data_IF_886056320821
#
_entry.id   IF_886056320821
#
_cell.length_a   1.000
_cell.length_b   1.000
_cell.length_c   1.000
_cell.angle_alpha   90.00
_cell.angle_beta   90.00
_cell.angle_gamma   90.00
#
_symmetry.space_group_name_H-M   'P 1'
#
loop_
_entity.id
_entity.type
_entity.pdbx_description
1 polymer ?
#
# COMPACT_ATOMS: atom_id res chain seq x y z
N UNK A 1 -5.63 14.38 9.47
CA UNK A 1 -6.32 15.26 9.24
C UNK A 1 -6.99 15.69 10.16
N UNK A 2 -7.98 14.87 10.92
CA UNK A 2 -9.43 15.36 11.86
C UNK A 2 -8.90 16.64 12.54
N UNK A 3 -7.33 16.18 13.33
CA UNK A 3 -7.36 17.37 14.40
C UNK A 3 -6.40 17.90 13.69
N UNK A 4 -5.86 18.54 12.31
CA UNK A 4 -5.24 19.38 12.14
C UNK A 4 -6.19 21.11 12.01
N UNK A 5 -5.83 22.07 13.04
CA UNK A 5 -6.95 22.89 12.86
C UNK A 5 -6.69 23.70 11.52
N UNK A 6 -6.14 23.51 10.61
CA UNK A 6 -5.82 24.47 9.16
C UNK A 6 -6.78 23.66 8.15
N UNK A 7 -7.46 21.92 8.76
CA UNK A 7 -7.94 21.51 7.51
C UNK A 7 -9.61 21.28 8.39
N UNK A 8 -10.25 22.08 7.47
CA UNK A 8 -11.69 22.64 7.94
C UNK A 8 -13.06 21.39 7.44
N UNK A 9 -12.41 20.79 6.74
CA UNK A 9 -13.48 19.85 6.20
C UNK A 9 -12.62 18.64 5.12
N UNK A 10 -13.36 17.37 5.26
CA UNK A 10 -13.12 16.47 4.52
C UNK A 10 -14.07 15.49 4.08
N UNK A 11 -13.79 15.71 2.75
CA UNK A 11 -15.07 14.57 2.18
C UNK A 11 -14.31 13.09 1.78
N UNK A 12 -14.56 12.62 2.68
CA UNK A 12 -14.03 10.87 1.83
C UNK A 12 -15.35 10.24 1.21
N UNK A 13 -14.80 9.64 0.00
CA UNK A 13 -15.28 9.14 -0.98
C UNK A 13 -14.68 7.90 -1.20
N UNK A 14 -15.95 6.75 -1.02
CA UNK A 14 -15.45 5.44 -1.25
C UNK A 14 -16.89 4.61 -2.24
N UNK A 15 -16.54 3.75 -2.57
CA UNK A 15 -17.36 2.79 -3.18
C UNK A 15 -18.67 2.12 -1.69
N UNK A 16 -18.48 2.00 -1.20
CA UNK A 16 -18.93 1.37 0.22
C UNK A 16 -18.61 2.00 1.49
N UNK A 17 -19.03 2.94 2.05
CA UNK A 17 -18.98 3.48 2.76
C UNK A 17 -18.85 2.94 4.47
N UNK A 18 -17.78 4.02 4.90
CA UNK A 18 -17.85 3.46 6.26
C UNK A 18 -18.69 3.82 7.28
N UNK A 19 -18.54 2.83 8.39
CA UNK A 19 -19.85 3.41 9.27
C UNK A 19 -19.26 4.04 10.65
N UNK A 20 -18.08 5.01 10.11
CA UNK A 20 -17.30 5.73 11.02
C UNK A 20 -17.76 6.75 11.25
N UNK A 21 -18.42 7.56 12.28
CA UNK A 21 -18.54 9.63 12.76
C UNK A 21 -17.19 10.57 13.21
N UNK A 22 -16.98 10.87 12.05
CA UNK A 22 -15.35 11.68 12.80
C UNK A 22 -16.21 13.21 12.40
N UNK A 23 -15.29 14.04 13.31
CA UNK A 23 -15.42 15.41 12.94
C UNK A 23 -15.36 15.67 12.17
N UNK A 24 -15.87 16.95 11.14
CA UNK A 24 -15.16 17.49 9.91
C UNK A 24 -15.30 16.75 9.00
N UNK A 25 -15.49 15.32 8.92
CA UNK A 25 -15.46 14.50 7.66
C UNK A 25 -16.80 14.31 7.15
N UNK A 26 -16.95 14.42 6.16
CA UNK A 26 -18.48 13.70 6.06
C UNK A 26 -18.04 12.73 4.29
N UNK A 27 -18.94 11.58 4.03
CA UNK A 27 -18.74 10.57 3.22
C UNK A 27 -19.66 10.59 2.12
N UNK A 28 -19.05 10.24 0.88
CA UNK A 28 -19.78 10.32 -0.08
C UNK A 28 -19.28 8.70 -1.06
N UNK A 29 -20.68 8.14 -1.80
CA UNK A 29 -20.23 6.96 -2.05
C UNK A 29 -20.04 7.29 -4.01
N UNK A 30 -18.74 7.12 -4.21
CA UNK A 30 -18.95 7.04 -5.76
C UNK A 30 -17.67 6.00 -5.88
N UNK A 31 -17.56 5.67 -7.31
CA UNK A 31 -16.51 4.29 -8.03
C UNK A 31 -15.95 5.42 -8.77
N UNK A 32 -14.83 5.32 -8.71
CA UNK A 32 -13.59 6.06 -9.99
C UNK A 32 -13.68 5.55 -11.00
N UNK A 33 -13.93 4.43 -11.49
CA UNK A 33 -14.71 3.60 -12.73
C UNK A 33 -15.36 4.25 -13.54
N UNK A 34 -16.62 4.41 -12.84
CA UNK A 34 -17.98 4.95 -13.37
C UNK A 34 -18.13 6.06 -13.38
N UNK A 35 -18.32 6.54 -11.83
CA UNK A 35 -19.23 7.61 -11.14
C UNK A 35 -18.37 9.57 -12.46
N UNK A 36 -19.33 10.55 -12.23
CA UNK A 36 -18.69 11.59 -12.12
C UNK A 36 -18.23 12.31 -11.09
N UNK A 37 -16.58 12.50 -11.09
CA UNK A 37 -15.97 12.96 -9.84
C UNK A 37 -15.54 14.32 -10.37
N UNK A 38 -16.02 15.22 -11.23
CA UNK A 38 -15.98 16.31 -11.09
C UNK A 38 -16.89 16.63 -9.89
N UNK A 39 -18.52 16.56 -10.09
CA UNK A 39 -19.05 17.71 -8.85
C UNK A 39 -18.01 17.16 -7.60
N UNK A 40 -17.67 15.82 -7.14
CA UNK A 40 -17.63 15.41 -5.96
C UNK A 40 -16.18 16.60 -5.39
N UNK A 41 -15.16 16.77 -6.54
CA UNK A 41 -14.27 17.63 -5.95
C UNK A 41 -14.40 18.99 -6.55
N UNK A 42 -15.70 19.45 -6.74
CA UNK A 42 -15.40 21.60 -6.72
C UNK A 42 -15.51 21.76 -5.50
N UNK A 43 -14.55 22.63 -5.61
CA UNK A 43 -14.31 23.55 -4.46
C UNK A 43 -13.28 22.78 -3.32
N UNK A 44 -12.99 22.05 -3.51
CA UNK A 44 -11.75 21.53 -2.68
C UNK A 44 -10.24 22.33 -2.74
N UNK A 45 -9.66 22.60 -1.77
CA UNK A 45 -8.53 23.03 -1.82
C UNK A 45 -7.13 21.51 -2.32
N UNK A 46 -7.32 20.36 -2.31
CA UNK A 46 -6.26 19.27 -2.55
C UNK A 46 -7.54 17.87 -2.49
N UNK A 47 -6.77 17.28 -3.54
CA UNK A 47 -7.66 15.64 -3.67
C UNK A 47 -6.26 14.83 -2.99
N UNK A 48 -6.77 13.68 -2.42
CA UNK A 48 -5.67 12.69 -2.10
C UNK A 48 -6.40 11.36 -2.58
N UNK A 49 -5.54 10.71 -3.66
CA UNK A 49 -5.59 10.00 -4.58
C UNK A 49 -5.23 8.58 -4.03
N UNK A 50 -6.13 7.94 -2.61
CA UNK A 50 -5.63 6.44 -2.37
C UNK A 50 -6.74 5.17 -2.81
N UNK A 51 -7.40 5.55 -3.81
CA UNK A 51 -8.34 4.16 -4.23
C UNK A 51 -6.95 3.41 -4.92
N UNK A 52 -7.09 2.35 -4.41
CA UNK A 52 -6.61 1.09 -5.10
C UNK A 52 -7.37 -0.18 -4.86
N UNK A 53 -7.05 -1.29 -5.75
CA UNK A 53 -7.59 -2.18 -6.11
C UNK A 53 -6.32 -3.55 -5.59
N UNK A 54 -5.80 -4.05 -4.81
CA UNK A 54 -4.60 -5.07 -4.91
C UNK A 54 -5.44 -6.60 -5.38
N UNK A 55 -6.98 -6.96 -5.01
CA UNK A 55 -7.41 -7.91 -5.43
C UNK A 55 -8.90 -7.41 -6.53
N UNK A 56 -9.12 -8.21 -7.32
CA UNK A 56 -9.12 -10.00 -7.28
C UNK A 56 -7.61 -10.13 -8.30
N UNK A 57 -6.73 -10.62 -7.59
CA UNK A 57 -5.18 -10.98 -8.46
C UNK A 57 -5.47 -11.92 -9.63
N UNK A 58 -6.70 -12.56 -9.91
CA UNK A 58 -6.94 -13.80 -10.86
C UNK A 58 -7.74 -12.41 -12.11
N UNK A 59 -7.97 -11.51 -11.78
CA UNK A 59 -8.81 -10.74 -13.09
C UNK A 59 -7.87 -9.69 -12.98
N UNK A 60 -6.46 -9.13 -13.55
CA UNK A 60 -5.60 -7.94 -13.78
C UNK A 60 -6.48 -7.26 -14.48
N UNK A 61 -7.34 -7.86 -15.01
CA UNK A 61 -7.80 -6.53 -16.19
C UNK A 61 -9.02 -5.68 -15.60
N UNK A 62 -9.55 -6.39 -14.45
CA UNK A 62 -10.69 -5.58 -13.39
C UNK A 62 -9.76 -4.81 -12.90
N UNK A 63 -8.11 -4.85 -11.82
CA UNK A 63 -7.34 -4.37 -11.64
C UNK A 63 -6.99 -3.00 -12.10
N UNK A 64 -6.58 -3.41 -13.63
CA UNK A 64 -6.38 -2.51 -14.80
C UNK A 64 -7.01 -0.98 -14.60
N UNK A 65 -8.40 -2.00 -15.01
CA UNK A 65 -9.50 -0.45 -15.12
C UNK A 65 -10.01 0.21 -13.99
N UNK A 66 -9.83 -0.27 -12.75
CA UNK A 66 -9.42 0.37 -11.31
C UNK A 66 -8.66 1.04 -11.00
N UNK A 67 -7.55 0.80 -11.30
CA UNK A 67 -6.04 1.15 -10.82
C UNK A 67 -5.49 2.00 -11.64
N UNK A 68 -5.19 1.81 -13.03
CA UNK A 68 -4.68 2.74 -14.01
C UNK A 68 -6.12 3.77 -14.42
N UNK A 69 -7.20 3.39 -14.91
CA UNK A 69 -8.03 4.20 -15.67
C UNK A 69 -8.54 4.67 -14.67
N UNK A 70 -9.04 4.34 -13.91
CA UNK A 70 -9.82 5.16 -12.16
C UNK A 70 -8.68 6.21 -11.81
N UNK A 71 -7.21 5.90 -12.00
CA UNK A 71 -6.58 7.01 -11.45
C UNK A 71 -5.94 7.98 -12.78
N UNK A 72 -6.61 7.53 -13.80
CA UNK A 72 -6.20 8.73 -14.74
C UNK A 72 -7.53 9.29 -14.83
N UNK A 73 -8.71 9.20 -14.74
CA UNK A 73 -9.82 9.50 -14.65
C UNK A 73 -9.99 10.69 -13.43
N UNK A 74 -9.31 9.82 -12.20
CA UNK A 74 -9.18 10.89 -10.90
C UNK A 74 -8.60 12.49 -11.33
N UNK A 75 -7.68 12.29 -12.04
CA UNK A 75 -6.76 13.24 -11.86
C UNK A 75 -7.12 14.45 -13.43
N UNK A 76 -7.92 14.26 -14.23
CA UNK A 76 -8.75 14.00 -15.17
C UNK A 76 -9.84 15.47 -14.38
N UNK A 77 -10.43 14.63 -13.40
CA UNK A 77 -11.30 15.10 -12.38
C UNK A 77 -10.47 16.51 -11.81
N UNK A 78 -9.61 16.09 -11.42
CA UNK A 78 -8.49 17.24 -10.44
C UNK A 78 -8.41 18.51 -11.17
N UNK A 79 -7.91 18.48 -12.46
CA UNK A 79 -7.83 19.41 -13.55
C UNK A 79 -8.88 20.50 -13.65
N UNK A 80 -10.32 19.10 -14.41
CA UNK A 80 -11.40 19.49 -14.59
C UNK A 80 -11.82 20.44 -13.68
N UNK A 81 -12.06 20.20 -12.48
CA UNK A 81 -12.72 20.48 -10.95
C UNK A 81 -11.81 22.08 -10.61
N UNK A 82 -10.90 22.46 -10.97
CA UNK A 82 -9.97 23.23 -10.97
C UNK A 82 -9.07 23.04 -9.36
N UNK A 83 -9.06 21.83 -9.21
CA UNK A 83 -8.17 21.78 -8.02
C UNK A 83 -6.70 21.88 -8.10
N UNK A 84 -6.35 22.64 -7.00
CA UNK A 84 -4.87 23.15 -6.98
C UNK A 84 -3.87 22.09 -6.90
N UNK A 85 -4.48 20.99 -5.66
CA UNK A 85 -3.60 20.47 -4.97
C UNK A 85 -3.71 19.05 -5.13
N UNK A 86 -2.72 18.30 -5.85
CA UNK A 86 -2.87 16.47 -5.93
C UNK A 86 -2.23 15.35 -4.97
N UNK A 87 -2.12 14.60 -4.21
CA UNK A 87 -1.66 13.76 -3.79
C UNK A 87 -1.89 12.54 -3.55
N UNK A 88 -0.87 11.64 -4.37
CA UNK A 88 -1.06 10.38 -4.63
C UNK A 88 -0.70 9.48 -3.84
N UNK A 89 -0.97 7.84 -3.60
CA UNK A 89 -1.08 7.22 -3.04
C UNK A 89 0.03 6.01 -3.74
N UNK A 90 1.37 6.40 -4.46
CA UNK A 90 2.40 5.74 -4.76
C UNK A 90 2.70 4.64 -4.04
N UNK A 91 3.85 4.08 -4.58
CA UNK A 91 4.66 2.74 -3.79
C UNK A 91 5.81 2.69 -3.66
N UNK A 92 6.72 2.30 -2.95
CA UNK A 92 8.58 1.81 -3.97
C UNK A 92 8.16 0.10 -4.52
N UNK A 93 6.98 0.00 -4.87
CA UNK A 93 6.22 -1.15 -6.37
C UNK A 93 6.66 -0.29 -7.65
N UNK A 94 6.24 0.68 -7.28
CA UNK A 94 6.64 1.57 -9.21
C UNK A 94 8.15 1.76 -9.15
N UNK A 95 9.17 1.56 -8.73
CA UNK A 95 10.64 1.38 -9.07
C UNK A 95 10.82 0.03 -9.73
N UNK A 96 11.34 0.47 -11.28
CA UNK A 96 12.38 -0.63 -11.65
C UNK A 96 13.25 -1.15 -10.64
N UNK A 97 13.76 -2.67 -11.37
CA UNK A 97 14.35 -3.82 -10.07
C UNK A 97 15.55 -2.79 -10.02
N UNK A 98 16.44 -3.04 -8.81
CA UNK A 98 17.70 -3.10 -8.03
C UNK A 98 18.40 -4.15 -7.02
N UNK A 99 19.36 -3.70 -6.86
CA UNK A 99 20.50 -4.56 -5.91
C UNK A 99 20.07 -3.73 -4.89
N UNK A 100 20.24 -5.01 -3.75
CA UNK A 100 20.21 -4.27 -2.01
C UNK A 100 21.26 -3.88 -1.63
N UNK A 101 22.31 -3.27 -2.32
CA UNK A 101 23.66 -3.10 -2.01
C UNK A 101 23.71 -1.80 -1.69
N UNK A 102 22.72 -0.84 -2.07
CA UNK A 102 22.68 0.52 -1.62
C UNK A 102 21.41 0.87 -1.97
N UNK A 103 21.12 1.87 -1.31
CA UNK A 103 19.92 2.96 -1.19
C UNK A 103 19.49 3.75 -2.39
N UNK A 104 18.56 3.85 -3.55
CA UNK A 104 18.19 4.78 -4.10
C UNK A 104 17.00 5.94 -3.62
N UNK A 105 17.36 6.92 -4.54
CA UNK A 105 16.71 8.14 -4.34
C UNK A 105 15.30 8.14 -5.15
N UNK A 106 14.63 9.23 -5.40
CA UNK A 106 13.21 9.48 -6.17
C UNK A 106 13.86 9.46 -7.78
N UNK A 107 14.81 9.76 -8.03
CA UNK A 107 15.67 9.20 -9.43
C UNK A 107 15.43 8.24 -10.26
N UNK A 108 15.47 7.38 -8.93
CA UNK A 108 15.55 5.68 -9.32
C UNK A 108 14.41 5.20 -10.68
N UNK A 109 14.39 4.89 -11.54
CA UNK A 109 13.11 4.62 -12.32
C UNK A 109 12.47 3.56 -12.39
N UNK A 110 11.35 4.69 -12.90
CA UNK A 110 9.61 3.79 -12.19
C UNK A 110 9.30 3.06 -13.11
N UNK A 111 9.96 1.78 -14.09
CA UNK A 111 9.32 0.82 -14.81
C UNK A 111 8.59 -0.04 -14.28
N UNK A 112 9.23 -0.40 -13.11
CA UNK A 112 8.24 -1.54 -12.11
C UNK A 112 8.70 -2.62 -12.51
N UNK A 113 8.95 -4.17 -11.90
CA UNK A 113 9.11 -5.15 -11.94
C UNK A 113 7.96 -5.93 -12.62
N UNK A 114 8.13 -6.22 -13.63
CA UNK A 114 7.53 -6.69 -14.96
C UNK A 114 6.93 -8.03 -14.69
N UNK A 115 7.11 -9.15 -13.60
CA UNK A 115 6.67 -10.24 -13.30
C UNK A 115 5.74 -10.09 -12.45
N UNK A 116 5.13 -8.54 -11.60
CA UNK A 116 4.50 -8.19 -10.65
C UNK A 116 3.14 -7.44 -11.55
N UNK A 117 1.78 -7.69 -11.40
CA UNK A 117 0.85 -6.70 -11.68
C UNK A 117 0.73 -5.67 -11.54
N UNK A 118 1.15 -5.63 -9.48
CA UNK A 118 0.58 -4.54 -8.81
C UNK A 118 1.98 -3.40 -9.15
N UNK A 119 3.09 -4.04 -9.48
CA UNK A 119 4.65 -3.82 -9.92
C UNK A 119 4.16 -2.46 -11.09
N UNK A 120 3.64 -3.50 -12.11
CA UNK A 120 3.43 -2.69 -13.85
C UNK A 120 2.13 -1.37 -13.14
N UNK A 121 1.13 -1.78 -12.61
CA UNK A 121 -0.05 -1.11 -12.37
C UNK A 121 0.80 0.07 -11.76
N UNK A 122 1.43 0.61 -10.85
CA UNK A 122 1.86 1.44 -9.94
C UNK A 122 2.62 2.34 -10.93
N UNK A 123 3.66 1.26 -12.01
CA UNK A 123 4.29 2.37 -12.76
C UNK A 123 3.53 3.23 -13.91
N UNK A 124 2.17 2.48 -14.23
CA UNK A 124 1.73 2.52 -15.05
C UNK A 124 1.12 3.92 -14.44
N UNK A 125 0.87 4.35 -13.34
CA UNK A 125 0.38 5.27 -12.86
C UNK A 125 0.96 6.70 -12.82
N UNK A 126 2.14 6.39 -12.39
CA UNK A 126 3.32 7.24 -12.24
C UNK A 126 3.63 7.96 -13.39
N UNK A 127 3.72 7.25 -14.24
CA UNK A 127 3.71 7.42 -16.37
C UNK A 127 2.93 8.67 -16.60
N UNK A 128 1.33 7.82 -16.17
CA UNK A 128 0.13 8.88 -15.79
C UNK A 128 0.06 10.12 -15.50
N UNK A 129 0.85 10.51 -14.01
CA UNK A 129 0.83 11.46 -13.69
C UNK A 129 2.47 12.65 -13.91
N UNK A 130 3.38 11.26 -14.80
CA UNK A 130 4.32 12.33 -15.54
C UNK A 130 3.52 13.37 -16.80
N UNK A 131 2.87 12.52 -17.45
CA UNK A 131 1.83 13.25 -18.87
C UNK A 131 1.09 14.30 -18.00
N UNK A 132 0.14 13.93 -16.92
CA UNK A 132 -0.63 15.05 -15.99
C UNK A 132 0.17 16.40 -15.92
N UNK A 133 1.60 16.01 -14.98
CA UNK A 133 2.23 17.16 -14.47
C UNK A 133 2.47 17.96 -16.08
N UNK A 134 3.41 17.76 -16.88
CA UNK A 134 3.35 18.45 -18.44
C UNK A 134 2.23 18.73 -18.63
N UNK A 135 0.98 18.41 -18.49
CA UNK A 135 -0.43 19.12 -19.25
C UNK A 135 -0.82 20.19 -18.08
N UNK A 136 -0.86 19.78 -16.95
CA UNK A 136 -1.08 21.14 -15.86
C UNK A 136 0.07 20.84 -15.09
N UNK A 137 0.87 22.16 -15.55
CA UNK A 137 1.65 22.36 -14.42
C UNK A 137 1.11 23.21 -13.59
N UNK A 138 0.03 23.92 -13.47
CA UNK A 138 -0.56 25.30 -12.53
C UNK A 138 -1.20 24.06 -11.27
N UNK A 139 -1.46 22.66 -11.28
CA UNK A 139 -1.44 21.59 -10.49
C UNK A 139 -0.38 21.12 -9.59
N UNK A 140 -0.18 21.32 -8.35
CA UNK A 140 1.04 21.01 -7.84
C UNK A 140 0.54 19.19 -6.88
N UNK A 141 1.35 18.60 -7.69
CA UNK A 141 0.97 16.94 -7.74
C UNK A 141 2.46 16.67 -6.52
N UNK A 142 2.40 15.75 -5.71
CA UNK A 142 2.99 14.93 -4.50
C UNK A 142 2.79 13.71 -4.64
N UNK A 143 3.63 12.64 -4.73
CA UNK A 143 3.66 11.21 -4.99
C UNK A 143 4.86 10.51 -3.93
N UNK A 144 3.59 9.93 -3.53
CA UNK A 144 3.97 9.45 -1.57
C UNK A 144 4.73 7.98 -2.14
N UNK A 145 5.76 7.51 -2.05
CA UNK A 145 6.36 6.21 -2.48
C UNK A 145 6.89 5.26 -0.72
N UNK A 146 5.94 5.17 -0.31
CA UNK A 146 6.17 4.23 0.76
C UNK A 146 6.53 2.74 0.64
N UNK A 147 7.67 1.98 1.53
CA UNK A 147 7.74 0.98 1.69
C UNK A 147 6.65 0.52 2.41
N UNK A 148 6.89 -1.17 2.43
CA UNK A 148 5.68 -1.65 3.03
C UNK A 148 5.40 -1.00 4.19
N UNK A 149 3.89 -0.62 4.17
CA UNK A 149 3.13 0.36 4.74
C UNK A 149 2.28 -0.95 5.72
N UNK A 150 2.46 -0.65 7.33
CA UNK A 150 2.04 -2.16 8.04
C UNK A 150 1.47 -1.31 9.50
N UNK A 151 0.51 -1.64 10.14
CA UNK A 151 -0.14 -1.63 11.26
C UNK A 151 -1.05 -2.46 11.78
N UNK A 152 -1.12 -2.46 13.34
CA UNK A 152 -1.90 -3.56 13.92
C UNK A 152 -3.60 -3.74 13.56
N UNK A 153 -3.81 -2.65 12.89
CA UNK A 153 -5.50 -2.42 12.47
C UNK A 153 -5.81 -3.22 11.05
N UNK A 154 -4.64 -2.82 10.74
CA UNK A 154 -4.29 -3.63 9.14
C UNK A 154 -4.26 -5.20 9.51
N UNK A 155 -4.45 -5.95 10.03
CA UNK A 155 -3.70 -7.32 10.27
C UNK A 155 -4.64 -8.43 9.65
N UNK A 156 -6.03 -8.18 10.01
CA UNK A 156 -7.12 -8.73 9.39
C UNK A 156 -7.22 -8.31 7.51
N UNK A 157 -7.09 -7.43 6.69
CA UNK A 157 -6.70 -7.25 6.25
C UNK A 157 -5.53 -7.97 5.49
N UNK A 158 -4.07 -7.46 5.99
CA UNK A 158 -2.90 -8.08 5.54
C UNK A 158 -3.25 -9.63 5.31
N UNK A 159 -3.74 -10.79 6.26
CA UNK A 159 -3.89 -11.39 6.53
C UNK A 159 -4.95 -12.49 5.16
N UNK A 160 -5.94 -11.58 5.18
CA UNK A 160 -6.88 -11.82 4.40
C UNK A 160 -6.05 -11.83 2.39
N UNK A 161 -5.41 -10.18 1.93
CA UNK A 161 -5.13 -10.50 1.10
C UNK A 161 -3.53 -11.15 0.81
N UNK A 162 -2.91 -11.35 1.79
CA UNK A 162 -1.59 -12.10 1.74
C UNK A 162 -1.64 -13.76 1.81
N UNK A 163 -2.36 -14.23 3.32
CA UNK A 163 -2.00 -15.23 3.71
C UNK A 163 -3.03 -16.30 3.16
N UNK A 164 -4.41 -15.62 3.38
CA UNK A 164 -5.35 -16.49 3.13
C UNK A 164 -5.94 -17.07 4.29
N UNK A 165 -7.23 -17.74 3.69
CA UNK A 165 -7.81 -18.35 5.07
C UNK A 165 -7.05 -19.57 5.70
N UNK A 166 -5.66 -20.23 5.21
CA UNK A 166 -5.57 -21.45 5.61
C UNK A 166 -4.78 -21.46 6.41
N UNK A 167 -4.10 -20.31 6.85
CA UNK A 167 -2.55 -19.79 7.82
C UNK A 167 -3.60 -19.73 9.02
N UNK A 168 -3.39 -20.69 10.50
CA UNK A 168 -3.69 -20.42 11.64
C UNK A 168 -3.02 -19.37 12.31
N UNK A 169 -3.75 -18.85 13.04
CA UNK A 169 -3.26 -17.38 13.91
C UNK A 169 -2.08 -17.78 14.71
N UNK A 170 -2.11 -18.93 15.23
CA UNK A 170 -0.61 -19.54 15.97
C UNK A 170 0.37 -19.44 15.26
N UNK A 171 0.43 -19.48 13.89
CA UNK A 171 1.65 -19.08 13.18
C UNK A 171 2.67 -17.52 13.13
N UNK A 172 1.37 -16.81 13.59
CA UNK A 172 2.00 -15.41 13.66
C UNK A 172 2.41 -14.92 15.21
N UNK A 173 2.36 -16.49 16.02
CA UNK A 173 3.03 -15.99 17.30
C UNK A 173 4.46 -15.83 17.50
N UNK A 174 5.01 -15.19 17.79
CA UNK A 174 7.06 -15.42 17.79
C UNK A 174 7.44 -16.32 18.47
N UNK A 175 6.93 -16.60 19.76
CA UNK A 175 7.48 -17.48 20.28
C UNK A 175 7.14 -18.96 19.74
N UNK A 176 6.42 -19.62 19.04
CA UNK A 176 6.49 -20.38 18.28
C UNK A 176 6.69 -20.90 16.91
N UNK A 177 7.18 -19.92 16.44
CA UNK A 177 8.11 -19.87 15.41
C UNK A 177 9.65 -20.13 15.33
N UNK A 178 10.09 -21.48 15.84
CA UNK A 178 11.75 -21.21 15.81
C UNK A 178 12.29 -20.86 14.25
N UNK A 179 11.48 -20.86 13.00
CA UNK A 179 12.53 -20.71 11.81
C UNK A 179 11.61 -20.35 11.36
N UNK A 180 12.24 -19.01 10.23
CA UNK A 180 11.81 -17.84 9.39
C UNK A 180 12.77 -18.14 8.24
N UNK A 181 12.25 -18.70 6.93
CA UNK A 181 12.52 -18.87 5.56
C UNK A 181 12.89 -17.16 5.40
N UNK A 182 14.96 -16.70 5.15
CA UNK A 182 15.03 -15.79 4.49
C UNK A 182 15.60 -16.03 3.47
N UNK A 183 16.17 -14.92 2.91
CA UNK A 183 17.24 -14.82 1.67
C UNK A 183 17.75 -13.26 1.64
N UNK A 184 19.05 -12.90 1.21
CA UNK A 184 19.00 -11.56 1.34
C UNK A 184 19.00 -10.70 0.61
N UNK A 185 18.72 -11.09 -0.73
CA UNK A 185 17.68 -10.54 -1.66
C UNK A 185 16.35 -10.18 -1.36
N UNK A 186 15.63 -10.98 -0.30
CA UNK A 186 14.33 -10.51 0.50
C UNK A 186 14.72 -9.63 1.57
N UNK A 187 15.61 -8.72 1.50
CA UNK A 187 15.96 -7.44 2.50
C UNK A 187 14.90 -6.43 1.90
N UNK A 188 13.85 -5.55 2.46
CA UNK A 188 13.24 -4.57 2.56
C UNK A 188 13.38 -3.42 3.27
N UNK A 189 12.24 -2.53 3.39
CA UNK A 189 12.11 -1.89 4.02
C UNK A 189 10.72 -1.68 4.26
N UNK A 190 10.00 -1.09 5.37
CA UNK A 190 8.96 -1.27 6.45
C UNK A 190 8.26 -0.02 6.88
N UNK A 191 7.38 0.54 7.01
CA UNK A 191 6.71 1.91 7.47
C UNK A 191 5.81 1.86 8.12
N UNK A 192 5.63 2.70 9.45
CA UNK A 192 4.19 2.58 9.97
C UNK A 192 3.29 3.29 9.27
N UNK A 193 1.77 2.98 9.29
CA UNK A 193 0.88 3.78 8.96
C UNK A 193 0.57 4.92 9.24
N UNK A 194 0.90 5.52 10.75
CA UNK A 194 0.51 6.62 11.45
C UNK A 194 1.62 7.36 10.46
N UNK A 195 3.08 7.32 10.20
CA UNK A 195 4.09 8.04 9.50
C UNK A 195 3.62 8.28 8.41
N UNK A 196 3.04 7.50 7.49
CA UNK A 196 2.77 7.85 6.02
C UNK A 196 1.53 8.54 6.17
N UNK A 197 0.94 8.52 7.34
CA UNK A 197 -0.15 9.63 7.38
C UNK A 197 0.17 10.87 7.60
N UNK A 198 1.45 10.92 8.45
CA UNK A 198 2.24 12.57 8.68
C UNK A 198 2.62 12.56 7.28
N UNK A 199 3.12 12.06 6.86
CA UNK A 199 3.09 12.40 5.54
C UNK A 199 2.56 13.17 4.24
N UNK A 200 1.17 12.45 4.39
CA UNK A 200 0.13 13.14 3.58
C UNK A 200 -0.46 14.44 4.26
N UNK A 201 -0.31 14.63 5.83
CA UNK A 201 -0.92 15.58 6.44
C UNK A 201 0.16 16.95 6.35
N UNK A 202 1.72 15.95 6.11
CA UNK A 202 2.55 17.24 5.50
C UNK A 202 2.97 17.91 4.01
N UNK A 203 2.60 16.55 3.62
CA UNK A 203 2.37 17.32 1.98
C UNK A 203 1.20 18.04 1.81
N UNK A 204 0.22 18.34 2.42
CA UNK A 204 -1.05 18.41 2.06
C UNK A 204 -1.21 20.35 2.35
N UNK A 205 -0.15 20.14 3.63
CA UNK A 205 -0.21 21.34 4.28
C UNK A 205 1.03 22.50 4.09
N UNK A 206 2.29 21.72 3.28
CA UNK A 206 3.10 22.84 2.54
C UNK A 206 3.24 22.47 1.45
N UNK A 207 4.67 23.16 0.87
CA UNK A 207 4.79 23.57 -0.68
C UNK A 207 5.28 22.55 -1.72
N UNK A 208 5.60 21.60 -0.51
CA UNK A 208 6.71 20.21 -1.58
C UNK A 208 6.10 19.85 -2.87
N UNK A 209 6.81 19.78 -3.94
CA UNK A 209 6.25 18.81 -5.16
C UNK A 209 7.42 18.01 -5.77
N UNK A 210 6.53 16.57 -6.30
CA UNK A 210 6.91 15.81 -6.99
C UNK A 210 7.22 14.18 -5.99
N UNK A 211 8.29 13.35 -5.79
CA UNK A 211 7.73 12.05 -5.55
C UNK A 211 8.83 12.19 -3.96
N UNK A 212 8.37 11.10 -2.66
CA UNK A 212 9.17 11.52 -1.94
C UNK A 212 9.02 10.11 -1.16
N UNK A 213 10.06 9.38 -1.07
CA UNK A 213 10.20 8.01 -0.54
C UNK A 213 10.00 8.09 0.90
N UNK A 214 9.23 7.15 1.23
CA UNK A 214 9.37 6.75 3.03
C UNK A 214 9.00 5.53 3.38
N UNK A 215 10.06 5.57 4.06
CA UNK A 215 11.02 3.97 4.53
C UNK A 215 11.08 4.16 6.45
N UNK A 216 10.90 3.30 7.24
CA UNK A 216 11.70 3.44 8.69
C UNK A 216 12.78 2.63 9.04
N UNK A 217 13.49 2.87 9.30
CA UNK A 217 15.17 2.00 10.09
C UNK A 217 14.57 1.42 11.14
N UNK A 218 15.12 0.33 11.49
CA UNK A 218 16.20 -0.27 10.70
C UNK A 218 15.83 -0.90 9.34
N UNK A 219 16.54 -1.46 8.34
CA UNK A 219 15.96 -1.94 6.88
C UNK A 219 15.74 -3.50 7.28
N UNK A 220 15.03 -4.17 7.27
CA UNK A 220 14.58 -5.67 7.41
C UNK A 220 15.28 -6.71 6.88
N UNK A 221 16.67 -7.01 7.50
CA UNK A 221 17.26 -8.32 7.13
C UNK A 221 17.28 -9.70 7.84
N UNK A 222 17.66 -11.05 7.63
CA UNK A 222 17.85 -11.99 8.30
C UNK A 222 18.23 -11.65 9.79
N UNK A 223 19.35 -10.92 10.00
CA UNK A 223 19.25 -10.46 11.12
C UNK A 223 18.54 -10.09 12.26
N UNK A 224 17.96 -8.89 11.43
CA UNK A 224 16.55 -7.66 12.18
C UNK A 224 15.40 -8.75 12.77
N UNK A 225 15.26 -9.51 11.45
CA UNK A 225 13.93 -10.79 11.56
C UNK A 225 14.53 -11.80 12.75
N UNK A 226 15.25 -12.39 12.86
CA UNK A 226 16.24 -13.02 13.91
C UNK A 226 15.95 -12.32 15.23
N UNK A 227 16.22 -11.36 15.05
CA UNK A 227 15.75 -10.47 16.60
C UNK A 227 14.36 -10.52 17.19
N UNK A 228 13.48 -9.86 16.15
CA UNK A 228 12.09 -9.58 15.99
C UNK A 228 11.58 -10.93 16.50
N UNK A 229 11.80 -12.04 16.20
CA UNK A 229 10.91 -13.28 16.15
C UNK A 229 11.60 -14.10 17.37
N UNK A 230 12.45 -13.95 17.80
CA UNK A 230 13.22 -14.97 18.44
C UNK A 230 13.63 -15.90 17.63
N UNK A 231 13.70 -16.00 16.51
CA UNK A 231 13.77 -17.45 15.81
C UNK A 231 14.58 -16.94 15.06
N UNK A 232 15.52 -18.40 13.84
CA UNK A 232 16.18 -18.61 13.42
C UNK A 232 15.97 -18.30 11.81
N UNK A 233 16.78 -17.41 11.51
CA UNK A 233 16.49 -17.28 9.79
C UNK A 233 16.93 -18.65 9.10
N UNK A 234 16.54 -19.41 8.33
CA UNK A 234 16.91 -20.04 7.11
C UNK A 234 16.83 -20.27 5.80
N UNK A 235 18.17 -19.67 5.37
CA UNK A 235 18.42 -19.31 4.17
C UNK A 235 17.39 -20.26 2.98
N UNK A 236 16.69 -19.69 2.19
CA UNK A 236 15.57 -20.05 1.09
C UNK A 236 16.02 -19.50 -0.41
N UNK A 237 16.23 -20.31 -1.66
CA UNK A 237 16.39 -20.03 -2.86
C UNK A 237 14.94 -18.94 -3.17
N UNK A 238 15.27 -17.64 -3.26
CA UNK A 238 13.85 -16.60 -3.91
C UNK A 238 13.05 -17.32 -5.35
N UNK A 239 14.17 -18.32 -5.85
CA UNK A 239 13.88 -19.27 -7.38
C UNK A 239 12.76 -20.44 -6.62
N UNK A 240 13.24 -21.12 -5.11
CA UNK A 240 12.03 -22.19 -4.52
C UNK A 240 10.97 -21.43 -4.26
N UNK A 241 10.89 -20.39 -2.99
CA UNK A 241 10.07 -19.33 -2.80
C UNK A 241 9.15 -18.88 -3.78
N UNK A 242 9.57 -18.50 -4.97
CA UNK A 242 8.78 -18.06 -5.91
C UNK A 242 7.69 -19.50 -6.94
N UNK A 243 8.27 -20.27 -6.58
CA UNK A 243 7.70 -21.36 -7.05
C UNK A 243 6.67 -22.11 -5.90
N UNK A 244 7.35 -22.02 -4.60
CA UNK A 244 6.24 -22.44 -4.14
C UNK A 244 4.86 -21.30 -3.77
N UNK A 245 5.35 -20.24 -4.42
CA UNK A 245 4.25 -19.19 -4.39
C UNK A 245 3.26 -19.35 -5.35
N UNK A 246 3.82 -20.15 -6.69
CA UNK A 246 2.89 -20.17 -8.04
C UNK A 246 2.34 -21.62 -7.77
N UNK A 247 3.10 -22.44 -7.07
CA UNK A 247 2.11 -23.67 -7.25
C UNK A 247 0.52 -23.33 -5.58
N UNK A 248 0.77 -23.17 -4.70
CA UNK A 248 0.12 -22.70 -3.59
C UNK A 248 -1.25 -21.58 -4.58
N UNK A 249 -0.75 -20.49 -4.92
CA UNK A 249 -1.71 -19.60 -5.81
C UNK A 249 -2.28 -20.51 -7.02
N UNK A 250 -1.88 -21.21 -7.71
CA UNK A 250 -2.48 -21.93 -8.65
C UNK A 250 -3.24 -23.09 -8.07
N UNK A 251 -3.30 -23.67 -6.64
CA UNK A 251 -3.80 -24.68 -5.96
C UNK A 251 -4.77 -23.73 -5.40
N UNK A 252 -5.09 -22.18 -5.20
CA UNK A 252 -6.22 -21.80 -4.57
C UNK A 252 -5.48 -21.38 -3.00
N UNK A 253 -4.65 -21.52 -2.50
CA UNK A 253 -4.27 -22.37 -1.19
C UNK A 253 -3.62 -20.99 -0.51
N UNK A 254 -3.41 -20.19 -1.28
CA UNK A 254 -3.05 -18.71 -0.72
C UNK A 254 -3.80 -17.58 -2.12
N UNK A 255 -3.87 -16.41 -2.09
CA UNK A 255 -4.30 -15.27 -2.78
C UNK A 255 -3.15 -14.58 -3.39
N UNK A 256 -2.00 -14.47 -3.11
CA UNK A 256 -1.08 -13.91 -3.85
C UNK A 256 -0.36 -14.72 -5.14
N UNK A 257 -0.23 -14.19 -5.97
CA UNK A 257 0.64 -14.72 -7.34
C UNK A 257 1.65 -14.40 -6.88
N UNK A 258 2.75 -15.18 -7.70
CA UNK A 258 4.66 -15.36 -7.79
C UNK A 258 5.21 -13.88 -7.81
N UNK A 259 4.46 -12.96 -8.28
CA UNK A 259 5.06 -11.63 -8.55
C UNK A 259 5.16 -10.81 -7.06
N UNK A 260 4.69 -11.16 -6.44
CA UNK A 260 4.79 -10.15 -5.28
C UNK A 260 6.17 -10.65 -4.72
N UNK A 261 6.52 -11.85 -4.68
CA UNK A 261 8.10 -12.55 -4.41
C UNK A 261 8.66 -11.55 -5.63
N UNK A 262 8.58 -11.76 -6.41
CA UNK A 262 9.37 -11.06 -7.48
C UNK A 262 9.94 -9.68 -7.20
N UNK A 263 8.28 -9.02 -7.33
CA UNK A 263 8.78 -7.65 -6.44
C UNK A 263 9.29 -7.55 -4.63
N UNK A 264 8.84 -8.39 -4.04
CA UNK A 264 10.27 -7.93 -3.16
C UNK A 264 11.38 -8.63 -3.05
N UNK A 265 11.99 -9.10 -4.09
CA UNK A 265 13.26 -9.18 -4.46
C UNK A 265 13.97 -8.36 -4.92
N UNK A 266 13.32 -7.94 -6.14
CA UNK A 266 14.19 -6.79 -6.97
C UNK A 266 13.56 -5.08 -6.33
N UNK A 267 12.69 -4.87 -5.40
CA UNK A 267 12.20 -3.42 -5.21
C UNK A 267 13.89 -3.09 -4.69
N UNK A 268 13.94 -1.95 -4.79
CA UNK A 268 14.84 -1.18 -4.52
C UNK A 268 14.69 -0.65 -2.84
N UNK A 269 16.05 -0.73 -2.30
CA UNK A 269 15.93 0.30 -0.84
C UNK A 269 15.94 1.62 -1.13
N UNK A 270 15.63 2.28 -0.67
CA UNK A 270 14.99 3.69 -0.56
C UNK A 270 15.35 4.75 0.55
N UNK A 271 16.11 5.41 -0.30
CA UNK A 271 17.01 6.84 0.66
C UNK A 271 15.60 7.93 0.79
N UNK A 272 15.50 8.25 2.03
CA UNK A 272 14.51 8.86 2.82
C UNK A 272 14.96 10.58 2.76
N UNK A 273 16.02 10.66 2.24
CA UNK A 273 17.00 12.36 2.68
C UNK A 273 15.99 13.28 2.26
N UNK A 274 15.40 12.94 1.06
CA UNK A 274 14.44 14.32 0.24
C UNK A 274 13.19 14.30 1.56
N UNK A 275 12.45 13.48 1.78
CA UNK A 275 11.08 13.75 2.45
C UNK A 275 11.69 14.32 4.02
N UNK A 276 12.52 13.94 4.65
CA UNK A 276 12.92 14.89 5.48
C UNK A 276 13.56 16.35 5.29
N UNK A 277 14.04 16.29 4.12
CA UNK A 277 14.54 17.81 4.09
C UNK A 277 13.77 18.80 3.13
N UNK A 278 12.78 18.54 2.56
CA UNK A 278 11.72 19.10 2.08
C UNK A 278 10.48 19.07 2.36
N UNK A 279 9.70 18.11 2.97
CA UNK A 279 8.56 17.28 4.04
C UNK A 279 9.02 17.96 5.13
N UNK A 280 9.85 17.65 5.84
CA UNK A 280 10.30 17.71 7.56
C UNK A 280 9.43 16.37 7.71
N UNK A 281 9.57 15.33 6.87
CA UNK A 281 9.12 13.75 7.53
C UNK A 281 10.11 12.97 8.19
N UNK A 282 9.52 12.55 9.39
CA UNK A 282 10.56 12.26 10.16
C UNK A 282 9.54 10.84 10.88
N UNK A 283 9.80 9.41 10.77
CA UNK A 283 9.13 8.34 11.01
C UNK A 283 9.23 8.89 12.93
N UNK A 284 8.06 8.35 13.04
CA UNK A 284 7.88 7.90 14.85
C UNK A 284 7.95 7.05 15.56
N UNK A 285 8.17 5.86 14.55
CA UNK A 285 7.96 3.92 14.63
C UNK A 285 9.23 3.56 13.97
N UNK A 286 10.01 3.30 14.26
CA UNK A 286 11.29 2.35 14.11
C UNK A 286 10.50 0.79 13.50
N UNK A 287 10.94 0.33 12.48
CA UNK A 287 11.33 -0.90 11.83
C UNK A 287 10.62 -1.66 12.79
N UNK A 288 11.47 -1.98 13.96
CA UNK A 288 10.90 -2.80 14.93
C UNK A 288 9.65 -2.65 15.37
N UNK A 289 9.55 -1.61 15.74
CA UNK A 289 7.79 -1.43 16.15
C UNK A 289 7.12 -1.52 15.52
N UNK A 290 7.02 -1.22 14.35
CA UNK A 290 6.02 -1.54 13.00
C UNK A 290 6.07 -2.88 12.97
N UNK A 291 6.98 -3.77 12.97
CA UNK A 291 6.65 -5.01 12.45
C UNK A 291 6.06 -5.72 13.62
N UNK A 292 6.25 -5.12 14.86
CA UNK A 292 5.79 -5.97 16.30
C UNK A 292 4.42 -5.47 16.50
N UNK A 293 3.93 -4.59 16.29
CA UNK A 293 2.63 -4.10 16.13
C UNK A 293 1.80 -4.64 14.97
N UNK A 294 2.16 -5.20 13.76
CA UNK A 294 1.47 -5.82 12.90
C UNK A 294 1.42 -7.52 13.47
N UNK A 295 2.72 -8.02 13.95
CA UNK A 295 1.87 -9.30 15.02
C UNK A 295 1.36 -9.36 15.64
N UNK A 296 1.36 -8.57 16.64
CA UNK A 296 0.59 -8.79 17.71
C UNK A 296 -0.66 -8.49 16.90
N UNK A 297 -1.45 -7.38 16.31
CA UNK A 297 -2.67 -7.63 15.47
C UNK A 297 -2.75 -8.75 14.63
N UNK A 298 -1.99 -9.28 14.29
CA UNK A 298 -2.15 -10.90 13.35
C UNK A 298 -2.48 -11.64 14.79
N UNK A 299 -1.80 -11.95 15.89
CA UNK A 299 -2.15 -12.79 16.96
C UNK A 299 -3.44 -12.85 17.41
N UNK A 300 -3.50 -11.08 17.89
CA UNK A 300 -5.18 -10.77 18.25
C UNK A 300 -6.24 -10.96 17.59
N UNK A 301 -5.87 -10.80 16.11
CA UNK A 301 -7.00 -10.55 14.95
C UNK A 301 -7.78 -9.49 14.98
N UNK A 302 -7.03 -8.51 15.12
CA UNK A 302 -7.52 -7.48 14.97
C UNK A 302 -7.74 -6.81 13.05
N UNK A 303 -8.67 -5.44 13.67
CA UNK A 303 -8.68 -4.80 12.53
C UNK A 303 -9.64 -3.61 13.01
N UNK A 304 -10.31 -3.22 11.69
CA UNK A 304 -11.04 -1.56 12.14
C UNK A 304 -12.66 -1.53 11.02
N UNK A 305 -13.65 -0.88 12.28
CA UNK A 305 -15.06 -0.89 11.39
C UNK A 305 -15.13 -0.43 9.96
N UNK A 306 -14.37 -0.88 9.14
CA UNK A 306 -14.24 -0.36 8.03
C UNK A 306 -14.12 -1.43 7.05
N UNK A 307 -15.15 -1.61 5.72
CA UNK A 307 -14.92 -2.57 4.93
C UNK A 307 -13.61 -3.96 4.83
N UNK A 308 -12.64 -2.67 4.29
CA UNK A 308 -11.68 -3.67 3.87
C UNK A 308 -10.62 -4.22 5.17
N UNK A 309 -10.76 -3.54 6.63
CA UNK A 309 -9.75 -4.00 7.54
C UNK A 309 -11.02 -4.71 8.44
N UNK A 310 -12.28 -4.91 8.38
CA UNK A 310 -13.23 -5.65 9.07
C UNK A 310 -12.98 -6.90 9.14
N UNK A 311 -12.63 -7.93 10.43
CA UNK A 311 -12.20 -8.68 9.92
C UNK A 311 -13.71 -10.36 9.97
N UNK A 312 -14.97 -9.15 10.24
CA UNK A 312 -16.36 -10.67 9.39
C UNK A 312 -16.30 -10.20 7.90
N UNK A 313 -15.64 -9.46 7.41
CA UNK A 313 -15.15 -9.25 5.66
C UNK A 313 -15.40 -10.62 5.38
N UNK A 314 -16.23 -10.84 4.12
CA UNK A 314 -16.28 -11.99 3.89
C UNK A 314 -17.64 -13.35 4.06
N UNK A 315 -17.83 -12.90 5.02
CA UNK A 315 -18.93 -13.74 5.88
C UNK A 315 -18.58 -15.32 6.48
N UNK A 316 -19.53 -16.04 7.30
CA UNK A 316 -18.93 -17.27 8.13
C UNK A 316 -17.79 -18.00 7.54
N UNK A 317 -16.50 -18.13 7.61
CA UNK A 317 -15.11 -19.01 7.46
C UNK A 317 -14.89 -18.53 5.45
N UNK A 318 -15.59 -17.85 4.87
CA UNK A 318 -15.13 -16.91 3.72
C UNK A 318 -15.60 -17.86 2.72
N UNK A 319 -16.34 -19.14 2.79
CA UNK A 319 -16.24 -20.08 1.99
C UNK A 319 -16.43 -19.20 0.72
N UNK A 320 -17.22 -18.07 0.43
CA UNK A 320 -17.75 -17.52 -0.98
C UNK A 320 -16.26 -17.24 -1.69
N UNK A 321 -15.13 -16.46 -0.82
CA UNK A 321 -13.98 -16.28 -1.03
C UNK A 321 -13.14 -17.37 -1.92
N UNK A 322 -13.17 -18.46 -1.24
CA UNK A 322 -12.89 -19.50 -1.94
C UNK A 322 -12.96 -20.11 -3.03
N UNK A 323 -13.94 -19.91 -3.32
CA UNK A 323 -14.97 -20.23 -4.62
C UNK A 323 -15.13 -19.44 -6.12
N UNK A 324 -14.89 -17.58 -5.40
CA UNK A 324 -14.93 -16.69 -6.51
C UNK A 324 -13.65 -16.05 -6.31
N UNK A 325 -12.65 -16.18 -5.23
CA UNK A 325 -11.45 -14.96 -5.12
C UNK A 325 -11.51 -14.00 -4.12
N UNK A 326 -11.26 -13.63 -3.45
CA UNK A 326 -10.76 -12.32 -2.49
C UNK A 326 -11.15 -11.50 -3.53
N UNK A 327 -12.09 -10.67 -3.15
CA UNK A 327 -12.28 -9.18 -3.94
C UNK A 327 -13.39 -9.31 -4.79
N UNK A 328 -13.31 -10.69 -5.11
CA UNK A 328 -14.74 -10.71 -6.21
C UNK A 328 -15.62 -10.13 -5.50
N UNK A 329 -16.63 -9.26 -6.66
CA UNK A 329 -17.48 -8.10 -6.07
C UNK A 329 -18.88 -9.14 -5.89
N UNK A 330 -19.05 -9.27 -4.67
CA UNK A 330 -20.09 -9.00 -4.05
C UNK A 330 -21.08 -8.06 -4.20
N UNK A 331 -22.57 -8.37 -4.93
CA UNK A 331 -23.34 -7.10 -5.20
C UNK A 331 -23.40 -6.38 -4.09
#
# INVERSE_FOLDING_TARGET
MVAEPEIQSVVGIARRLPSLELSKVSWRSADVERDDLVPLFAGADAVVHLAWAIQPSRDVVETDRINIEGSRRVFEAVAEAGVPNLVYASSVGTYSPADKGRRHDEQWPTDGVQSSFYSRQKAAVESLLDHFEDRYPEVRVVRLRPAITLKRQAASEIRRLFFGPFVPAWVFNRRLLPLVPFHEQLTLQVVHSFDVAEAYRLALLGSARGAFNLAAEPVVTSEFLESVLEAKAVEISPNLLRRLADLTWKMRLQPTPPGWVDMGVNAPLMDTARARAELGWKPEFSAEDTVIDLLEGLRDKEGAPTPPLDPKTGGPRRIGELRNGIGASNP
#
